data_IF_748446312176
#
_entry.id   IF_748446312176
#
_cell.length_a   1.000
_cell.length_b   1.000
_cell.length_c   1.000
_cell.angle_alpha   90.00
_cell.angle_beta   90.00
_cell.angle_gamma   90.00
#
_symmetry.space_group_name_H-M   'P 1'
#
loop_
_entity.id
_entity.type
_entity.pdbx_description
1 polymer ?
#
# COMPACT_ATOMS: atom_id res chain seq x y z
N UNK A 1 -27.71 15.53 4.49
CA UNK A 1 -26.88 16.55 3.37
C UNK A 1 -26.54 17.74 3.87
N UNK A 2 -24.89 18.46 3.43
CA UNK A 2 -24.56 19.25 3.98
C UNK A 2 -25.08 20.62 2.92
N UNK A 3 -26.00 21.64 3.36
CA UNK A 3 -26.19 22.81 2.61
C UNK A 3 -25.41 23.51 1.77
N UNK A 4 -25.07 23.28 0.94
CA UNK A 4 -24.03 24.65 0.51
C UNK A 4 -24.94 25.81 0.04
N UNK A 5 -24.21 27.20 0.25
CA UNK A 5 -25.09 28.31 -0.15
C UNK A 5 -24.84 28.53 -1.94
N UNK A 6 -25.68 29.17 -2.55
CA UNK A 6 -25.60 29.32 -3.75
C UNK A 6 -24.30 30.33 -4.43
N UNK A 7 -23.65 31.25 -3.45
CA UNK A 7 -22.61 31.73 -3.01
C UNK A 7 -20.76 30.60 -3.17
N UNK A 8 -21.32 29.84 -2.55
CA UNK A 8 -20.15 28.68 -2.73
C UNK A 8 -19.93 27.39 -3.46
N UNK A 9 -21.69 27.92 -4.16
CA UNK A 9 -21.73 26.90 -5.75
C UNK A 9 -21.50 27.25 -6.94
N UNK A 10 -21.48 28.55 -6.75
CA UNK A 10 -20.87 29.49 -7.42
C UNK A 10 -19.27 29.91 -7.83
N UNK A 11 -18.84 30.19 -6.46
CA UNK A 11 -17.15 30.01 -6.26
C UNK A 11 -16.75 28.63 -6.77
N UNK A 12 -17.14 27.60 -6.65
CA UNK A 12 -16.74 25.94 -6.60
C UNK A 12 -16.95 26.36 -8.69
N UNK A 13 -17.81 26.47 -9.39
CA UNK A 13 -18.37 27.00 -10.55
C UNK A 13 -17.47 27.23 -11.32
N UNK A 14 -17.13 28.66 -10.91
CA UNK A 14 -15.63 29.24 -11.67
C UNK A 14 -14.45 29.07 -11.38
N UNK A 15 -14.32 28.00 -10.42
CA UNK A 15 -13.06 27.34 -10.49
C UNK A 15 -12.91 26.39 -11.20
N UNK A 16 -13.90 25.59 -11.63
CA UNK A 16 -13.75 24.22 -12.22
C UNK A 16 -13.82 24.65 -13.62
N UNK A 17 -14.20 25.85 -14.33
CA UNK A 17 -14.28 26.17 -15.71
C UNK A 17 -13.17 27.37 -15.80
N UNK A 18 -12.49 27.66 -14.87
CA UNK A 18 -11.11 28.19 -14.89
C UNK A 18 -9.76 26.93 -14.86
N UNK A 19 -10.36 25.79 -14.38
CA UNK A 19 -9.12 24.93 -14.41
C UNK A 19 -9.30 23.88 -15.53
N UNK A 20 -10.35 24.19 -16.17
CA UNK A 20 -10.73 22.56 -17.14
C UNK A 20 -11.13 23.66 -18.77
N UNK A 21 -10.57 25.09 -18.74
CA UNK A 21 -11.49 25.49 -19.57
C UNK A 21 -13.20 25.74 -20.47
N UNK A 22 -13.28 24.72 -19.64
CA UNK A 22 -14.95 24.02 -20.32
C UNK A 22 -16.34 25.13 -19.33
N UNK A 23 -17.26 25.22 -19.65
CA UNK A 23 -18.62 26.07 -19.35
C UNK A 23 -19.07 24.50 -18.12
N UNK A 24 -19.02 24.73 -17.62
CA UNK A 24 -20.03 24.27 -15.99
C UNK A 24 -21.26 24.45 -15.92
N UNK A 25 -22.13 23.24 -15.73
CA UNK A 25 -23.67 23.97 -15.59
C UNK A 25 -24.09 23.76 -14.12
N UNK A 26 -24.79 25.05 -13.31
CA UNK A 26 -25.09 24.96 -11.78
C UNK A 26 -25.68 23.51 -11.34
N UNK A 27 -26.26 22.51 -12.12
CA UNK A 27 -26.40 21.19 -11.31
C UNK A 27 -25.21 20.47 -11.41
N UNK A 28 -24.37 20.63 -12.10
CA UNK A 28 -22.88 19.73 -12.31
C UNK A 28 -21.79 20.50 -11.19
N UNK A 29 -21.68 21.57 -10.69
CA UNK A 29 -21.26 22.65 -10.01
C UNK A 29 -21.64 22.62 -8.20
N UNK A 30 -23.16 22.37 -8.16
CA UNK A 30 -23.86 21.85 -7.27
C UNK A 30 -23.57 20.16 -6.83
N UNK A 31 -23.23 19.46 -7.54
CA UNK A 31 -23.18 18.20 -7.23
C UNK A 31 -21.99 17.64 -7.11
N UNK A 32 -20.89 18.37 -7.69
CA UNK A 32 -18.97 18.10 -7.18
C UNK A 32 -19.31 19.04 -5.76
N UNK A 33 -19.32 19.66 -5.86
CA UNK A 33 -19.75 21.23 -4.35
C UNK A 33 -19.98 19.84 -3.16
N UNK A 34 -21.05 19.20 -2.89
CA UNK A 34 -21.56 18.35 -2.13
C UNK A 34 -20.70 16.93 -2.43
N UNK A 35 -20.03 16.41 -3.60
CA UNK A 35 -19.26 15.37 -3.57
C UNK A 35 -17.96 15.63 -2.32
N UNK A 36 -17.44 16.79 -3.34
CA UNK A 36 -16.46 17.38 -2.42
C UNK A 36 -16.05 17.44 -0.72
N UNK A 37 -17.24 18.06 -0.64
CA UNK A 37 -17.45 18.45 1.19
C UNK A 37 -17.73 16.69 1.75
N UNK A 38 -18.89 16.15 1.28
CA UNK A 38 -18.98 15.08 2.28
C UNK A 38 -17.54 14.36 2.20
N UNK A 39 -17.00 14.33 1.07
CA UNK A 39 -15.20 13.78 0.79
C UNK A 39 -14.54 14.31 2.23
N UNK A 40 -14.39 15.40 2.06
CA UNK A 40 -13.42 16.25 3.75
C UNK A 40 -14.36 15.31 4.83
N UNK A 41 -15.74 15.58 4.96
CA UNK A 41 -16.13 14.99 6.05
C UNK A 41 -16.06 13.49 6.23
N UNK A 42 -16.02 12.38 5.51
CA UNK A 42 -15.15 11.30 6.02
C UNK A 42 -14.19 11.64 6.56
N UNK A 43 -13.25 12.19 5.79
CA UNK A 43 -11.39 12.19 5.92
C UNK A 43 -11.43 12.97 7.11
N UNK A 44 -12.22 13.94 7.47
CA UNK A 44 -11.57 14.59 8.75
C UNK A 44 -12.14 13.90 9.77
N UNK A 45 -13.48 12.64 9.89
CA UNK A 45 -13.84 11.79 10.51
C UNK A 45 -12.71 11.02 10.53
N UNK A 46 -12.09 10.33 10.09
CA UNK A 46 -10.86 9.63 9.76
C UNK A 46 -10.06 9.77 11.09
N UNK A 47 -9.56 11.23 10.43
CA UNK A 47 -8.47 11.82 10.64
C UNK A 47 -8.59 12.16 12.40
N UNK A 48 -9.97 12.17 12.88
CA UNK A 48 -10.16 12.79 14.26
C UNK A 48 -10.32 11.53 14.96
N UNK A 49 -10.45 10.20 14.43
CA UNK A 49 -10.43 8.88 15.17
C UNK A 49 -8.84 8.41 15.65
N UNK A 50 -8.41 8.58 14.58
CA UNK A 50 -6.73 8.75 14.46
C UNK A 50 -6.25 9.78 15.75
N UNK A 51 -6.49 11.03 15.64
CA UNK A 51 -5.84 11.68 16.53
C UNK A 51 -6.22 11.51 18.40
N UNK A 52 -7.44 10.84 18.24
CA UNK A 52 -8.11 10.05 19.52
C UNK A 52 -7.23 9.24 19.88
N UNK A 53 -6.73 8.21 18.86
CA UNK A 53 -6.01 7.38 18.97
C UNK A 53 -4.33 7.43 19.56
N UNK A 54 -4.04 8.63 18.46
CA UNK A 54 -2.57 9.20 19.28
C UNK A 54 -2.49 9.48 20.99
N UNK A 55 -3.65 10.10 20.86
CA UNK A 55 -3.95 10.77 22.14
C UNK A 55 -3.95 9.79 23.35
N UNK A 56 -4.64 8.66 23.03
CA UNK A 56 -4.80 7.88 23.62
C UNK A 56 -2.94 6.98 24.44
N UNK A 57 -2.24 6.80 23.09
CA UNK A 57 -1.34 6.34 23.34
C UNK A 57 -0.38 7.30 24.77
N UNK A 58 -0.63 8.65 25.12
CA UNK A 58 -0.13 9.28 25.93
C UNK A 58 -0.47 8.57 27.54
N UNK A 59 -1.58 7.96 27.48
CA UNK A 59 -2.25 6.96 28.74
C UNK A 59 -1.89 5.25 28.40
N UNK A 60 -1.61 5.23 27.15
CA UNK A 60 -1.22 3.44 26.96
C UNK A 60 -0.42 3.61 25.99
N UNK A 61 1.11 3.74 26.41
CA UNK A 61 2.23 3.98 25.19
C UNK A 61 2.52 2.89 24.61
N UNK A 62 1.91 1.73 25.11
CA UNK A 62 2.47 0.17 24.52
C UNK A 62 1.59 0.04 23.33
N UNK A 63 -0.12 0.94 23.68
CA UNK A 63 -0.54 0.65 22.32
C UNK A 63 -1.80 -0.16 23.05
N UNK A 64 -3.03 -0.12 22.34
CA UNK A 64 -4.63 -0.74 23.11
C UNK A 64 -5.15 -1.63 21.45
N UNK A 65 -5.91 -2.35 22.47
CA UNK A 65 -6.87 -3.27 21.09
C UNK A 65 -8.28 -1.99 20.58
N UNK A 66 -7.89 -1.59 19.58
CA UNK A 66 -9.27 -1.17 18.68
C UNK A 66 -10.61 -2.06 18.67
N UNK A 67 -11.50 -1.16 18.85
CA UNK A 67 -12.67 -1.33 18.58
C UNK A 67 -13.68 -1.64 17.50
N UNK A 68 -14.14 -2.69 17.40
CA UNK A 68 -14.70 -2.89 15.62
C UNK A 68 -14.24 -3.86 14.84
N UNK A 69 -14.82 -3.94 13.90
CA UNK A 69 -14.34 -4.65 12.72
C UNK A 69 -13.96 -4.31 11.27
N UNK A 70 -13.36 -4.83 10.17
CA UNK A 70 -12.98 -3.76 8.89
C UNK A 70 -11.51 -3.32 8.98
N UNK A 71 -10.69 -3.23 9.51
CA UNK A 71 -9.29 -2.82 9.67
C UNK A 71 -8.26 -3.95 8.82
N UNK A 72 -7.35 -3.46 8.02
CA UNK A 72 -5.83 -4.25 7.97
C UNK A 72 -4.90 -3.81 8.64
N UNK A 73 -4.16 -5.42 8.77
CA UNK A 73 -3.23 -4.80 9.23
C UNK A 73 -2.02 -4.40 8.24
N UNK A 74 -0.85 -3.45 8.79
CA UNK A 74 -0.13 -2.58 7.72
C UNK A 74 1.17 -3.66 7.90
N UNK A 75 0.97 -4.25 7.91
CA UNK A 75 2.08 -5.47 8.16
C UNK A 75 2.01 -7.04 6.95
N UNK A 76 0.56 -7.64 7.33
CA UNK A 76 0.14 -8.91 6.56
C UNK A 76 -0.84 -8.43 5.58
N UNK A 77 -1.48 -7.33 5.55
CA UNK A 77 -2.47 -6.95 5.02
C UNK A 77 -4.01 -7.95 5.72
N UNK A 78 -3.82 -8.61 5.98
CA UNK A 78 -5.23 -9.65 6.42
C UNK A 78 -5.97 -8.50 7.45
N UNK A 79 -7.60 -8.69 7.22
CA UNK A 79 -8.41 -8.16 8.03
C UNK A 79 -8.82 -8.98 9.38
N UNK A 80 -8.13 -7.62 10.21
CA UNK A 80 -8.46 -8.39 11.62
C UNK A 80 -9.75 -8.32 11.84
N UNK A 81 -10.00 -9.04 12.76
CA UNK A 81 -11.33 -8.72 13.23
C UNK A 81 -11.31 -8.44 14.79
N UNK A 82 -12.53 -8.42 15.21
CA UNK A 82 -12.82 -7.29 16.51
C UNK A 82 -11.66 -7.56 17.61
N UNK A 83 -11.71 -8.20 18.61
CA UNK A 83 -10.38 -8.53 19.32
C UNK A 83 -8.82 -8.63 18.61
N UNK A 84 -8.56 -8.62 17.50
CA UNK A 84 -7.53 -8.74 17.14
C UNK A 84 -6.66 -7.68 16.34
N UNK A 85 -7.59 -6.37 16.54
CA UNK A 85 -6.36 -5.04 15.84
C UNK A 85 -5.64 -4.75 17.13
N UNK A 86 -4.50 -4.11 16.88
CA UNK A 86 -3.86 -3.38 17.62
C UNK A 86 -3.20 -2.21 17.17
N UNK A 87 -3.10 -0.96 17.90
CA UNK A 87 -2.48 0.02 17.94
C UNK A 87 -1.83 0.63 18.72
N UNK A 88 -0.55 0.77 18.11
CA UNK A 88 0.52 1.61 19.01
C UNK A 88 1.07 2.01 17.94
N UNK A 89 2.38 2.57 18.52
CA UNK A 89 3.09 3.76 17.77
C UNK A 89 3.77 3.79 16.48
N UNK A 90 3.64 2.55 16.03
CA UNK A 90 3.40 2.40 13.93
C UNK A 90 2.17 2.29 13.89
N UNK A 91 1.11 2.36 14.08
CA UNK A 91 0.29 2.03 13.52
C UNK A 91 -0.44 0.66 13.85
N UNK A 92 -1.68 0.64 12.92
CA UNK A 92 -2.73 -0.29 12.72
C UNK A 92 -1.77 -1.69 12.59
N UNK A 93 -1.95 -3.46 13.34
CA UNK A 93 -1.88 -4.21 13.25
C UNK A 93 -2.32 -5.18 13.83
N UNK A 94 -2.63 -6.33 13.37
CA UNK A 94 -3.08 -8.04 13.89
C UNK A 94 -1.84 -7.82 15.31
N UNK A 95 -2.95 -9.14 15.77
CA UNK A 95 -2.27 -9.23 17.59
C UNK A 95 -1.06 -10.62 16.78
N UNK A 96 -1.42 -11.15 15.89
CA UNK A 96 -0.10 -12.37 15.11
C UNK A 96 1.07 -11.35 15.19
N UNK A 97 0.85 -10.55 14.20
CA UNK A 97 2.47 -9.36 13.95
C UNK A 97 2.65 -8.45 15.24
N UNK A 98 1.55 -8.15 15.70
CA UNK A 98 1.86 -7.62 17.48
C UNK A 98 3.13 -8.12 17.78
N UNK A 99 2.97 -9.70 18.31
CA UNK A 99 3.38 -10.46 18.94
C UNK A 99 4.97 -10.88 18.28
N UNK A 100 5.24 -10.45 17.17
CA UNK A 100 6.64 -11.36 16.03
C UNK A 100 7.48 -9.24 16.41
N UNK A 101 6.66 -8.57 16.24
CA UNK A 101 7.61 -7.08 17.03
C UNK A 101 8.02 -7.40 18.75
N UNK A 102 6.99 -7.62 19.50
CA UNK A 102 7.12 -8.12 20.97
C UNK A 102 8.22 -9.03 21.24
N UNK A 103 8.29 -10.18 20.15
CA UNK A 103 9.49 -11.41 19.84
C UNK A 103 10.71 -10.80 19.30
N UNK A 104 10.41 -9.58 18.77
CA UNK A 104 11.74 -8.93 18.07
C UNK A 104 12.14 -9.71 16.77
N UNK A 105 11.36 -10.36 16.38
CA UNK A 105 11.59 -10.89 15.16
C UNK A 105 11.28 -10.08 14.08
N UNK A 106 10.64 -8.98 13.99
CA UNK A 106 10.29 -8.18 12.87
C UNK A 106 10.61 -6.94 13.83
N UNK A 107 11.20 -5.82 13.03
CA UNK A 107 10.88 -4.28 13.35
C UNK A 107 9.67 -3.61 13.42
N UNK A 108 9.12 -2.98 14.86
CA UNK A 108 7.68 -2.55 14.51
C UNK A 108 7.52 -1.35 13.48
N UNK A 109 8.77 -0.44 13.32
CA UNK A 109 8.76 0.65 11.94
C UNK A 109 8.35 -0.17 10.52
N UNK A 110 8.26 -1.52 10.29
CA UNK A 110 7.74 -1.71 9.14
C UNK A 110 6.30 -1.68 9.23
N UNK A 111 5.38 -1.02 10.26
CA UNK A 111 3.49 -0.95 10.00
C UNK A 111 3.62 0.29 9.18
N UNK A 112 4.88 1.04 9.46
CA UNK A 112 4.60 2.80 9.34
C UNK A 112 5.07 2.89 7.91
N UNK A 113 5.85 2.53 7.21
CA UNK A 113 7.40 2.11 6.45
C UNK A 113 6.97 1.09 5.46
N UNK A 114 6.78 0.64 4.78
CA UNK A 114 6.80 0.11 3.78
C UNK A 114 7.55 -0.90 2.82
N UNK A 115 8.43 0.51 2.27
CA UNK A 115 9.43 0.78 1.47
C UNK A 115 10.75 -0.10 1.30
N UNK A 116 11.16 -0.70 2.63
CA UNK A 116 12.17 -0.80 3.00
C UNK A 116 12.16 -2.36 2.92
N UNK A 117 10.74 -3.02 2.67
CA UNK A 117 10.73 -4.30 2.58
C UNK A 117 10.02 -4.69 1.18
N UNK A 118 10.01 -6.04 0.54
CA UNK A 118 9.27 -6.81 -0.13
C UNK A 118 8.18 -7.93 0.41
N UNK A 119 6.89 -7.65 0.23
CA UNK A 119 6.07 -8.47 0.39
C UNK A 119 6.01 -9.96 -0.14
N UNK A 120 5.32 -10.94 -0.18
CA UNK A 120 4.88 -11.91 -1.22
C UNK A 120 3.95 -11.21 -2.41
N UNK A 121 3.64 -10.38 -2.24
CA UNK A 121 2.16 -9.59 -3.09
C UNK A 121 3.78 -9.01 -4.10
N UNK A 122 4.39 -8.31 -3.02
CA UNK A 122 5.67 -6.95 -4.13
C UNK A 122 6.49 -7.91 -5.30
N UNK A 123 6.60 -9.27 -4.48
CA UNK A 123 7.60 -10.09 -5.41
C UNK A 123 6.80 -10.63 -6.42
N UNK A 124 5.94 -11.41 -6.37
CA UNK A 124 4.80 -11.59 -7.30
C UNK A 124 4.56 -10.67 -8.27
N UNK A 125 4.23 -9.59 -8.10
CA UNK A 125 3.92 -8.22 -8.83
C UNK A 125 5.26 -7.47 -9.91
N UNK A 126 6.30 -7.60 -9.06
CA UNK A 126 7.08 -7.12 -9.52
C UNK A 126 8.23 -7.98 -10.19
N UNK A 127 8.15 -9.20 -9.79
CA UNK A 127 9.28 -10.22 -10.43
C UNK A 127 8.43 -11.32 -10.92
N UNK A 128 7.58 -11.60 -11.15
CA UNK A 128 6.15 -12.45 -10.65
C UNK A 128 6.77 -13.93 -10.04
N UNK A 129 7.80 -14.10 -9.07
CA UNK A 129 7.85 -14.84 -8.21
C UNK A 129 6.72 -15.48 -6.97
N UNK A 130 6.22 -16.71 -7.79
CA UNK A 130 4.91 -17.22 -7.03
C UNK A 130 5.05 -17.33 -5.52
N UNK A 131 4.37 -17.82 -4.35
CA UNK A 131 4.74 -18.01 -3.23
C UNK A 131 5.41 -19.71 -3.44
N UNK A 132 4.97 -20.30 -3.96
CA UNK A 132 6.23 -21.55 -3.91
C UNK A 132 7.32 -21.53 -4.01
N UNK A 133 7.44 -20.82 -5.23
CA UNK A 133 8.93 -20.56 -5.51
C UNK A 133 9.52 -19.86 -4.39
N UNK A 134 9.28 -19.01 -3.42
CA UNK A 134 9.41 -18.05 -2.60
C UNK A 134 9.52 -18.86 -1.64
N UNK A 135 8.86 -19.56 -1.11
CA UNK A 135 8.64 -20.52 0.14
C UNK A 135 10.07 -21.55 -0.04
N UNK A 136 10.62 -22.46 -1.53
CA UNK A 136 11.70 -23.16 -1.49
C UNK A 136 12.87 -22.25 -1.57
N UNK A 137 12.71 -20.80 -2.30
CA UNK A 137 14.32 -19.78 -1.66
C UNK A 137 14.58 -19.25 -0.60
N UNK A 138 13.11 -19.45 0.27
CA UNK A 138 13.55 -19.31 1.58
C UNK A 138 14.27 -20.60 2.19
N UNK A 139 13.62 -21.96 1.83
CA UNK A 139 14.02 -22.69 2.86
C UNK A 139 15.20 -23.14 2.29
N UNK A 140 15.81 -23.21 1.35
CA UNK A 140 17.07 -22.93 0.21
C UNK A 140 18.24 -22.37 0.94
N UNK A 141 17.89 -21.11 1.87
CA UNK A 141 18.40 -19.80 2.42
C UNK A 141 18.84 -18.79 1.21
N UNK A 142 18.58 -19.05 0.30
CA UNK A 142 18.72 -18.11 -1.21
C UNK A 142 18.50 -16.67 -0.22
N UNK A 143 16.49 -16.77 -0.05
CA UNK A 143 16.52 -15.24 0.08
C UNK A 143 16.53 -15.29 1.98
N UNK A 144 16.73 -14.22 2.74
CA UNK A 144 16.86 -14.08 4.14
C UNK A 144 14.71 -13.54 3.97
N UNK A 145 14.06 -14.55 4.65
CA UNK A 145 13.19 -13.89 5.48
C UNK A 145 13.11 -14.35 6.76
N UNK A 146 12.20 -12.75 7.35
CA UNK A 146 12.03 -13.21 8.59
C UNK A 146 10.88 -13.59 8.60
N UNK A 147 10.32 -14.87 9.16
CA UNK A 147 8.93 -14.95 9.58
C UNK A 147 8.20 -15.05 10.54
N UNK A 148 7.00 -14.64 10.16
CA UNK A 148 6.02 -14.28 11.20
C UNK A 148 5.31 -16.08 11.66
N UNK A 149 5.57 -15.74 12.92
CA UNK A 149 4.90 -17.41 13.18
C UNK A 149 3.16 -16.76 13.40
N UNK A 150 2.27 -17.85 12.86
CA UNK A 150 0.96 -18.74 14.31
C UNK A 150 0.97 -19.05 15.65
N UNK A 151 -0.20 -18.96 16.18
CA UNK A 151 0.23 -19.31 17.84
C UNK A 151 0.46 -20.77 17.45
N UNK A 152 0.19 -21.66 16.22
CA UNK A 152 0.71 -22.81 16.26
C UNK A 152 1.88 -23.10 15.53
N UNK A 153 2.77 -22.45 15.45
CA UNK A 153 3.53 -22.24 15.34
C UNK A 153 3.91 -22.34 13.41
N UNK A 154 2.83 -22.48 12.94
CA UNK A 154 3.04 -22.13 11.60
C UNK A 154 3.26 -20.71 10.54
N UNK A 155 3.02 -21.01 9.67
CA UNK A 155 3.69 -19.62 8.89
C UNK A 155 2.44 -18.58 8.73
N UNK A 156 2.78 -18.03 9.42
CA UNK A 156 1.52 -16.45 9.09
C UNK A 156 1.82 -15.72 8.06
N UNK A 157 3.19 -15.40 8.03
CA UNK A 157 3.41 -13.91 6.86
C UNK A 157 5.12 -13.85 6.69
N UNK A 158 5.45 -13.65 5.35
CA UNK A 158 6.99 -13.72 5.26
C UNK A 158 7.37 -12.08 5.63
N UNK A 159 8.13 -11.53 5.45
CA UNK A 159 8.87 -10.15 5.27
C UNK A 159 10.21 -10.35 5.11
N UNK A 160 10.36 -9.51 4.08
CA UNK A 160 11.82 -10.08 3.25
C UNK A 160 12.46 -8.40 3.48
N UNK A 161 13.20 -8.31 3.83
CA UNK A 161 13.62 -6.73 4.46
C UNK A 161 14.83 -6.28 3.31
N UNK A 162 15.03 -5.30 3.20
CA UNK A 162 15.97 -5.04 1.79
C UNK A 162 17.16 -4.91 2.19
N UNK A 163 17.58 -4.57 3.49
CA UNK A 163 18.65 -4.48 4.40
C UNK A 163 19.62 -6.22 4.28
N UNK A 164 18.40 -6.82 4.86
CA UNK A 164 18.93 -8.39 4.84
C UNK A 164 19.41 -9.10 3.52
N UNK A 165 18.67 -8.72 2.26
CA UNK A 165 18.69 -8.99 0.55
C UNK A 165 19.48 -7.74 -0.15
N UNK A 166 20.49 -7.02 -0.05
CA UNK A 166 20.66 -6.04 -0.62
C UNK A 166 21.35 -6.45 -1.78
N UNK A 167 22.01 -7.58 -1.89
CA UNK A 167 23.13 -8.33 -3.26
C UNK A 167 21.69 -8.78 -4.06
N UNK A 168 20.49 -9.27 -3.03
CA UNK A 168 19.68 -9.90 -4.33
C UNK A 168 18.77 -9.37 -4.81
N UNK A 169 18.02 -8.43 -4.14
CA UNK A 169 16.66 -7.31 -4.75
C UNK A 169 17.38 -6.15 -5.23
N UNK A 170 16.84 -5.12 -6.00
CA UNK A 170 16.94 -3.65 -6.04
C UNK A 170 16.39 -3.37 -4.97
N UNK A 171 16.93 -1.97 -4.28
CA UNK A 171 15.51 -0.25 -4.00
C UNK A 171 14.32 -1.16 -4.64
N UNK A 172 13.43 -1.02 -3.88
CA UNK A 172 12.38 -1.32 -4.30
C UNK A 172 11.48 0.22 -5.38
N UNK A 173 11.72 1.04 -5.12
CA UNK A 173 11.80 2.36 -5.94
C UNK A 173 12.12 2.21 -7.00
N UNK A 174 13.17 1.31 -7.68
CA UNK A 174 13.56 0.61 -9.18
C UNK A 174 12.59 0.00 -9.91
N UNK A 175 12.01 -0.80 -9.45
CA UNK A 175 10.51 -1.73 -9.37
C UNK A 175 9.35 -1.14 -10.08
N UNK A 176 9.21 -0.11 -9.89
CA UNK A 176 7.59 0.76 -9.49
C UNK A 176 6.74 0.73 -10.64
N UNK A 177 6.19 0.27 -10.60
CA UNK A 177 5.12 0.47 -11.86
C UNK A 177 4.79 1.69 -11.81
N UNK A 178 4.56 2.26 -13.15
CA UNK A 178 4.28 3.31 -14.19
C UNK A 178 3.22 3.56 -14.24
N UNK A 179 2.54 4.66 -14.43
CA UNK A 179 0.81 5.36 -14.95
C UNK A 179 1.16 5.43 -16.35
N UNK A 180 0.58 4.73 -17.52
CA UNK A 180 0.91 5.32 -18.59
C UNK A 180 -0.44 5.26 -19.56
N UNK A 181 -0.64 6.52 -20.15
CA UNK A 181 -2.01 7.08 -20.51
C UNK A 181 -1.69 6.29 -22.20
N UNK A 182 -3.19 6.16 -22.45
CA UNK A 182 -3.52 5.41 -23.71
C UNK A 182 -4.92 6.17 -24.12
N UNK A 183 -4.81 6.01 -25.56
CA UNK A 183 -6.01 6.59 -25.95
C UNK A 183 -7.24 5.60 -26.47
N UNK A 184 -8.53 5.82 -26.33
CA UNK A 184 -9.57 4.95 -26.42
C UNK A 184 -10.42 5.66 -26.67
N UNK A 185 -11.62 5.37 -27.85
CA UNK A 185 -12.71 6.45 -28.23
C UNK A 185 -12.09 7.59 -28.25
N UNK A 186 -11.08 8.20 -28.37
CA UNK A 186 -10.48 9.64 -28.72
C UNK A 186 -10.96 10.49 -27.03
N UNK A 187 -10.54 9.65 -26.17
CA UNK A 187 -10.26 9.91 -24.71
C UNK A 187 -9.10 9.37 -24.30
N UNK A 188 -7.83 10.12 -23.74
CA UNK A 188 -7.15 9.30 -22.69
C UNK A 188 -7.33 8.80 -21.31
N UNK A 189 -7.40 8.17 -21.48
CA UNK A 189 -7.09 6.87 -20.43
C UNK A 189 -5.77 6.65 -20.13
N UNK A 190 -5.81 6.00 -18.39
CA UNK A 190 -4.28 5.97 -17.70
C UNK A 190 -4.49 4.54 -17.06
N UNK A 191 -3.51 3.81 -17.55
CA UNK A 191 -3.83 2.46 -17.19
C UNK A 191 -1.79 2.30 -16.22
N UNK A 192 -2.21 1.29 -15.54
CA UNK A 192 -0.98 1.06 -14.40
C UNK A 192 -0.09 -0.53 -15.61
N UNK A 193 1.39 0.00 -15.75
CA UNK A 193 2.19 -1.07 -16.16
C UNK A 193 3.35 -1.40 -15.30
N UNK A 194 3.72 -2.23 -15.34
CA UNK A 194 4.67 -3.27 -14.67
C UNK A 194 5.89 -2.44 -15.40
N UNK A 195 6.91 -2.10 -14.49
CA UNK A 195 8.49 -1.26 -14.36
C UNK A 195 9.08 -2.55 -15.65
N UNK A 196 9.49 -3.53 -15.96
CA UNK A 196 10.02 -3.97 -16.67
C UNK A 196 9.21 -3.65 -18.51
N UNK A 197 8.13 -3.05 -18.67
CA UNK A 197 7.47 -2.87 -19.89
C UNK A 197 7.94 -1.32 -20.60
N UNK A 198 9.08 -0.48 -19.54
CA UNK A 198 9.78 0.83 -19.72
C UNK A 198 10.90 0.91 -19.88
N UNK A 199 12.02 -0.50 -19.38
CA UNK A 199 13.62 -0.58 -19.36
C UNK A 199 13.72 -2.12 -20.25
N UNK A 200 15.17 -2.38 -20.41
CA UNK A 200 15.23 -3.99 -20.62
C UNK A 200 15.68 -4.30 -19.19
N UNK A 201 15.09 -5.45 -18.93
CA UNK A 201 15.26 -5.63 -17.43
C UNK A 201 16.72 -6.19 -17.24
N UNK A 202 17.63 -6.71 -17.81
CA UNK A 202 18.62 -7.40 -17.84
C UNK A 202 19.73 -6.47 -17.38
N UNK A 203 19.55 -4.58 -18.08
CA UNK A 203 20.28 -4.31 -18.07
C UNK A 203 19.82 -2.90 -16.67
N UNK A 204 18.18 -3.28 -16.22
CA UNK A 204 18.01 -2.44 -15.09
C UNK A 204 18.29 -3.09 -13.87
N UNK A 205 18.13 -4.81 -13.68
CA UNK A 205 18.44 -5.37 -13.21
C UNK A 205 20.11 -5.84 -12.31
N UNK A 206 21.11 -5.29 -13.35
CA UNK A 206 22.11 -5.66 -13.92
C UNK A 206 22.89 -5.32 -12.08
N UNK A 207 23.40 -6.63 -11.75
CA UNK A 207 24.47 -6.27 -10.76
C UNK A 207 23.35 -6.93 -9.25
N UNK A 208 22.00 -7.40 -9.44
CA UNK A 208 20.94 -8.19 -8.80
C UNK A 208 21.43 -9.69 -8.84
N UNK A 209 21.57 -10.64 -7.90
CA UNK A 209 21.20 -12.22 -7.88
C UNK A 209 19.75 -12.43 -8.50
N UNK A 210 18.60 -11.48 -7.75
CA UNK A 210 17.43 -11.78 -8.70
C UNK A 210 17.53 -12.11 -10.22
N UNK A 211 18.20 -11.47 -10.93
CA UNK A 211 18.31 -11.65 -12.35
C UNK A 211 18.54 -13.10 -12.64
N UNK A 212 19.35 -13.66 -12.05
CA UNK A 212 19.43 -15.22 -12.19
C UNK A 212 18.19 -16.19 -12.11
N UNK A 213 17.16 -15.86 -11.24
CA UNK A 213 16.23 -16.42 -11.27
C UNK A 213 14.80 -15.87 -11.84
N UNK A 214 14.82 -15.17 -12.81
CA UNK A 214 13.53 -14.18 -13.58
C UNK A 214 13.74 -15.07 -14.60
N UNK A 215 12.73 -15.58 -15.17
CA UNK A 215 12.58 -16.03 -16.82
C UNK A 215 11.85 -14.83 -17.47
N UNK A 216 12.53 -14.99 -18.79
CA UNK A 216 12.07 -13.60 -19.74
C UNK A 216 10.67 -14.29 -20.99
N UNK A 217 9.81 -13.60 -20.96
CA UNK A 217 8.95 -14.25 -22.13
C UNK A 217 8.98 -13.44 -23.35
N UNK A 218 9.39 -13.61 -24.22
CA UNK A 218 9.05 -12.23 -25.65
C UNK A 218 8.03 -11.74 -25.76
N UNK A 219 7.97 -10.15 -25.82
CA UNK A 219 6.89 -9.53 -25.93
C UNK A 219 5.43 -10.21 -27.08
N UNK A 220 4.67 -10.51 -26.14
CA UNK A 220 3.11 -10.47 -26.64
C UNK A 220 2.88 -8.92 -27.31
N UNK A 221 3.42 -8.78 -28.46
CA UNK A 221 2.74 -7.50 -29.56
C UNK A 221 1.43 -7.36 -28.87
N UNK A 222 1.63 -5.88 -28.36
CA UNK A 222 -0.23 -5.71 -27.89
C UNK A 222 -0.92 -5.18 -28.73
#
# INVERSE_FOLDING_TARGET
MVQLSDESIQKFKDLMEKKTGKEVTWAEAAEGGRNLVNLFDVLDKCEMEHRRWDKRLETEPKGFALEGNGRNCAICGESTREDTNWYDKWGIKCLTCQRAIDKKIIPGSIARNQDNRYSPYDLETRFGMKKPTLRKMVKEGIIKARIVPTEKGGVHYYIILEKDNKEFFPPKKMTDSQVYPFEKDGKTWHRVEPWYRFVDPREHLKGYKILDYLQFSEKESA
#
